data_IF_692528755838
#
_entry.id   IF_692528755838
#
_cell.length_a   1.000
_cell.length_b   1.000
_cell.length_c   1.000
_cell.angle_alpha   90.00
_cell.angle_beta   90.00
_cell.angle_gamma   90.00
#
_symmetry.space_group_name_H-M   'P 1'
#
loop_
_entity.id
_entity.type
_entity.pdbx_description
1 polymer ?
#
# COMPACT_ATOMS: atom_id res chain seq x y z
N UNK A 1 -14.76 11.43 2.57
CA UNK A 1 -13.46 10.81 3.02
C UNK A 1 -12.00 11.58 3.05
N UNK A 2 -11.84 12.90 2.38
CA UNK A 2 -10.98 13.80 2.87
C UNK A 2 -10.73 14.68 3.73
N UNK A 3 -11.86 14.83 4.18
CA UNK A 3 -11.56 15.28 5.59
C UNK A 3 -11.24 14.84 6.83
N UNK A 4 -11.32 13.08 6.76
CA UNK A 4 -11.15 12.34 7.81
C UNK A 4 -9.44 12.21 7.82
N UNK A 5 -8.92 11.94 6.57
CA UNK A 5 -7.74 12.09 6.17
C UNK A 5 -7.00 13.31 6.70
N UNK A 6 -7.33 13.99 6.75
CA UNK A 6 -6.63 15.64 7.35
C UNK A 6 -6.97 15.63 8.63
N UNK A 7 -7.84 15.42 9.31
CA UNK A 7 -7.95 15.04 10.93
C UNK A 7 -7.12 13.63 11.33
N UNK A 8 -6.35 13.15 10.40
CA UNK A 8 -5.96 12.09 10.96
C UNK A 8 -4.68 11.86 10.63
N UNK A 9 -4.04 13.32 9.81
CA UNK A 9 -2.94 13.46 9.08
C UNK A 9 -2.38 12.52 8.25
N UNK A 10 -3.14 12.10 7.53
CA UNK A 10 -3.04 11.12 5.84
C UNK A 10 -2.51 12.11 5.14
N UNK A 11 -1.11 11.48 4.68
CA UNK A 11 -0.81 11.85 3.96
C UNK A 11 -1.05 12.02 2.31
N UNK A 12 -2.61 11.10 2.15
CA UNK A 12 -2.60 11.00 0.45
C UNK A 12 -4.12 10.32 1.10
N UNK A 13 -5.43 10.36 0.17
CA UNK A 13 -6.55 9.96 0.40
C UNK A 13 -6.91 9.65 -1.19
N UNK A 14 -6.97 8.45 -1.47
CA UNK A 14 -7.32 7.60 -2.54
C UNK A 14 -8.98 6.97 -3.09
N UNK A 15 -9.38 7.13 -3.92
CA UNK A 15 -10.57 6.35 -3.65
C UNK A 15 -9.93 5.19 -4.69
N UNK A 16 -10.02 4.33 -4.33
CA UNK A 16 -9.66 2.81 -5.41
C UNK A 16 -10.83 1.91 -6.10
N UNK A 17 -11.95 1.71 -5.21
CA UNK A 17 -12.68 1.21 -6.02
C UNK A 17 -14.14 1.94 -5.14
N UNK A 18 -15.62 1.66 -5.67
CA UNK A 18 -16.57 2.66 -5.92
C UNK A 18 -16.84 3.11 -4.00
N UNK A 19 -16.62 2.47 -3.38
CA UNK A 19 -16.99 2.96 -1.49
C UNK A 19 -15.33 2.12 -1.10
N UNK A 20 -14.26 1.61 -2.04
CA UNK A 20 -13.46 1.89 -0.83
C UNK A 20 -12.14 2.65 -0.97
N UNK A 21 -11.58 3.28 0.03
CA UNK A 21 -11.00 4.22 0.23
C UNK A 21 -9.34 3.73 0.62
N UNK A 22 -8.60 4.10 -0.24
CA UNK A 22 -6.84 3.73 0.36
C UNK A 22 -6.68 5.38 1.02
N UNK A 23 -6.09 5.13 2.14
CA UNK A 23 -5.43 6.33 3.08
C UNK A 23 -4.00 5.88 3.27
N UNK A 24 -2.98 6.64 3.24
CA UNK A 24 -1.53 6.95 3.52
C UNK A 24 -1.37 7.49 4.46
N UNK A 25 -0.37 6.74 5.16
CA UNK A 25 0.38 7.79 6.69
C UNK A 25 1.64 6.96 6.94
N UNK A 26 2.32 7.96 7.76
CA UNK A 26 3.72 8.01 8.07
C UNK A 26 3.25 6.26 8.97
N UNK A 27 4.62 5.55 8.88
CA UNK A 27 4.50 4.30 9.10
C UNK A 27 4.51 3.86 10.89
N UNK A 28 4.98 4.97 11.32
CA UNK A 28 4.87 4.85 12.99
C UNK A 28 2.85 5.08 13.33
N UNK A 29 2.40 5.44 12.42
CA UNK A 29 1.28 6.03 12.80
C UNK A 29 -0.31 5.12 12.28
N UNK A 30 0.64 3.98 11.79
CA UNK A 30 -0.73 2.89 10.83
C UNK A 30 -1.80 2.59 11.95
N UNK A 31 -1.21 2.26 13.24
CA UNK A 31 -2.36 1.41 14.71
C UNK A 31 -3.01 2.49 14.87
N UNK A 32 -3.11 3.81 14.88
CA UNK A 32 -3.08 4.75 15.37
C UNK A 32 -4.62 5.46 14.49
N UNK A 33 -4.16 5.85 13.34
CA UNK A 33 -5.17 5.86 12.35
C UNK A 33 -6.62 4.51 11.88
N UNK A 34 -6.18 3.56 12.06
CA UNK A 34 -6.54 1.90 12.26
C UNK A 34 -7.74 2.37 13.14
N UNK A 35 -7.16 2.52 14.18
CA UNK A 35 -7.51 2.42 15.40
C UNK A 35 -8.60 3.55 15.36
N UNK A 36 -8.64 4.76 15.24
CA UNK A 36 -9.06 6.30 14.84
C UNK A 36 -10.67 5.57 13.66
N UNK A 37 -10.19 5.54 12.62
CA UNK A 37 -11.07 5.10 11.96
C UNK A 37 -12.37 3.81 12.37
N UNK A 38 -11.86 2.83 13.00
CA UNK A 38 -12.95 1.93 13.27
C UNK A 38 -13.21 2.34 14.92
N UNK A 39 -13.02 3.30 15.59
CA UNK A 39 -13.77 3.99 16.28
C UNK A 39 -14.75 5.16 15.83
N UNK A 40 -14.44 5.72 14.79
CA UNK A 40 -15.33 6.56 13.70
C UNK A 40 -16.27 5.41 13.19
N UNK A 41 -16.61 4.16 13.32
CA UNK A 41 -17.79 3.76 12.37
C UNK A 41 -17.25 2.78 10.75
N UNK A 42 -15.76 3.44 10.59
CA UNK A 42 -15.66 2.87 9.75
C UNK A 42 -14.55 1.31 9.31
N UNK A 43 -15.55 0.45 8.60
CA UNK A 43 -15.00 -0.75 8.47
C UNK A 43 -13.41 -0.98 7.81
N UNK A 44 -12.12 -0.79 8.13
CA UNK A 44 -10.73 -1.25 8.00
C UNK A 44 -10.75 -2.85 7.60
N UNK A 45 -10.79 -2.60 5.64
CA UNK A 45 -10.48 -4.15 5.21
C UNK A 45 -9.12 -4.80 5.40
N UNK A 46 -7.81 -3.86 5.11
CA UNK A 46 -6.49 -3.84 5.57
C UNK A 46 -5.80 -2.25 6.07
N UNK A 47 -4.96 -3.15 6.92
CA UNK A 47 -4.13 -1.99 7.23
C UNK A 47 -2.42 -2.89 7.61
N UNK A 48 -1.41 -2.32 6.49
CA UNK A 48 -0.26 -2.75 6.23
C UNK A 48 0.67 -2.12 5.99
N UNK A 49 1.67 -1.60 6.44
CA UNK A 49 3.52 -1.37 5.83
C UNK A 49 3.88 -1.97 4.71
N UNK A 50 3.69 -0.82 3.40
CA UNK A 50 4.22 -1.37 2.38
C UNK A 50 5.70 -0.06 2.15
N UNK A 51 6.74 -0.58 1.37
CA UNK A 51 7.57 0.32 0.59
C UNK A 51 6.90 0.56 -0.67
N UNK A 52 6.55 2.33 -0.84
CA UNK A 52 5.87 3.10 -2.33
C UNK A 52 7.45 3.45 -2.42
N UNK A 53 7.32 3.73 -4.14
CA UNK A 53 8.26 4.25 -4.41
C UNK A 53 7.75 5.52 -4.64
N UNK A 54 9.14 6.52 -4.18
CA UNK A 54 8.74 8.49 -4.47
C UNK A 54 8.77 8.62 -6.03
N UNK A 55 9.76 7.85 -6.81
CA UNK A 55 9.48 8.22 -8.04
C UNK A 55 9.20 7.11 -9.09
N UNK A 56 8.10 7.09 -8.97
CA UNK A 56 7.86 5.97 -10.43
C UNK A 56 8.46 6.10 -11.97
N UNK A 57 8.81 5.16 -11.96
CA UNK A 57 9.29 5.09 -13.51
C UNK A 57 8.41 4.02 -14.24
N UNK A 58 7.65 5.09 -15.69
CA UNK A 58 6.84 3.77 -16.42
C UNK A 58 7.95 3.32 -17.44
N UNK A 59 7.73 1.78 -17.47
CA UNK A 59 8.54 1.24 -18.29
C UNK A 59 7.06 0.53 -18.94
N UNK A 60 7.34 0.59 -20.54
CA UNK A 60 6.64 0.28 -21.93
C UNK A 60 7.90 -1.07 -22.75
N UNK A 61 6.67 -1.81 -23.45
CA UNK A 61 6.88 -2.33 -24.74
C UNK A 61 8.06 -3.75 -24.09
N UNK A 62 9.19 -3.71 -24.79
CA UNK A 62 10.25 -4.69 -24.31
C UNK A 62 10.83 -5.38 -22.71
N UNK A 63 11.14 -3.80 -22.85
CA UNK A 63 11.68 -3.77 -21.20
C UNK A 63 11.18 -3.82 -20.33
N UNK A 64 9.27 -3.35 -20.39
CA UNK A 64 8.65 -4.26 -19.35
C UNK A 64 8.54 -5.37 -19.02
N UNK A 65 8.34 -6.57 -20.35
CA UNK A 65 8.45 -7.79 -20.51
C UNK A 65 9.75 -8.33 -20.03
N UNK A 66 11.01 -7.77 -19.57
CA UNK A 66 12.24 -8.30 -19.00
C UNK A 66 12.53 -7.80 -17.37
N UNK A 67 12.01 -7.03 -16.95
CA UNK A 67 11.53 -6.49 -15.33
C UNK A 67 10.51 -7.44 -15.09
N UNK A 68 9.24 -7.71 -15.89
CA UNK A 68 8.06 -8.78 -15.05
C UNK A 68 8.73 -10.37 -15.06
N UNK A 69 9.95 -10.73 -16.09
CA UNK A 69 10.33 -12.19 -16.03
C UNK A 69 11.50 -12.02 -14.64
N UNK A 70 12.16 -10.92 -14.71
CA UNK A 70 13.19 -10.32 -13.36
C UNK A 70 11.91 -10.78 -11.80
N UNK A 71 11.05 -10.25 -11.60
CA UNK A 71 10.21 -9.76 -10.62
C UNK A 71 9.87 -11.79 -10.52
N UNK A 72 9.86 -12.40 -11.63
CA UNK A 72 9.47 -14.29 -11.39
C UNK A 72 10.12 -14.26 -10.65
N UNK A 73 11.53 -14.40 -11.37
CA UNK A 73 13.03 -15.15 -10.68
C UNK A 73 12.78 -14.81 -9.53
N UNK A 74 12.89 -13.41 -8.96
CA UNK A 74 13.39 -13.44 -7.84
C UNK A 74 12.11 -14.02 -6.70
N UNK A 75 10.86 -13.56 -7.13
CA UNK A 75 9.48 -14.25 -5.95
C UNK A 75 10.06 -15.91 -6.03
N UNK A 76 10.19 -16.51 -6.95
CA UNK A 76 11.04 -18.01 -7.08
C UNK A 76 11.59 -18.15 -6.01
N UNK A 77 12.80 -17.56 -5.70
CA UNK A 77 13.72 -17.83 -5.06
C UNK A 77 13.65 -17.20 -3.46
N UNK A 78 12.39 -16.53 -3.57
CA UNK A 78 12.05 -15.84 -2.23
C UNK A 78 10.95 -16.87 -1.11
N UNK A 79 10.35 -18.00 -2.57
CA UNK A 79 9.20 -18.77 -1.92
C UNK A 79 10.13 -20.11 -1.61
N UNK A 80 11.36 -20.05 -2.25
CA UNK A 80 12.41 -21.17 -2.02
C UNK A 80 13.51 -21.04 -0.84
N UNK A 81 13.57 -19.88 -0.27
CA UNK A 81 13.94 -19.27 1.19
C UNK A 81 13.40 -19.30 2.26
N UNK A 82 12.09 -19.23 2.26
CA UNK A 82 10.98 -19.22 3.22
C UNK A 82 11.12 -17.99 4.28
N UNK A 83 10.84 -16.59 4.02
CA UNK A 83 10.84 -16.21 5.13
C UNK A 83 9.81 -16.23 6.40
N UNK A 84 10.67 -17.23 7.35
CA UNK A 84 10.25 -17.15 8.57
C UNK A 84 10.38 -16.21 9.05
N UNK A 85 9.59 -15.34 9.32
CA UNK A 85 9.44 -14.12 10.68
C UNK A 85 8.07 -14.12 10.94
#
# INVERSE_FOLDING_TARGET
>A
MEEIGIELDCEDVALVEAELFELLCSPDRLSEVESNLTNKGFIVESAELQYRPLHPVRIDGDDASKVEKLYELLQVSTIMFGFEA
#
